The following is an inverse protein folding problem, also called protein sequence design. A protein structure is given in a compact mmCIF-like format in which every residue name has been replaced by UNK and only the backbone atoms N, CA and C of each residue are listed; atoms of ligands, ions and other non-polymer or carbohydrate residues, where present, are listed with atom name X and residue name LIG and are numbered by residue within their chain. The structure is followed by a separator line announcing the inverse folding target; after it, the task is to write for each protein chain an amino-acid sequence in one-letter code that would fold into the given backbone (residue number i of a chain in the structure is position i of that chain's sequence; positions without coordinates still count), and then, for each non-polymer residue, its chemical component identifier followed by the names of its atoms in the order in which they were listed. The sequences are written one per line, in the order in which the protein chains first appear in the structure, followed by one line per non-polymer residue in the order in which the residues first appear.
data_IF_990012257826
#
_entry.id   IF_990012257826
#
_cell.length_a   1.000
_cell.length_b   1.000
_cell.length_c   1.000
_cell.angle_alpha   90.00
_cell.angle_beta   90.00
_cell.angle_gamma   90.00
#
_symmetry.space_group_name_H-M   'P 1'
#
loop_
_entity.id
_entity.type
_entity.pdbx_description
1 polymer ?
#
# COMPACT_ATOMS: atom_id res chain seq x y z
N UNK A 1 -16.04 -3.61 0.10
CA UNK A 1 -15.21 -2.87 0.95
C UNK A 1 -15.90 -1.23 1.00
N UNK A 2 -16.25 -0.97 2.51
CA UNK A 2 -17.26 -0.27 2.61
C UNK A 2 -16.47 1.01 3.43
N UNK A 3 -17.01 2.14 3.17
CA UNK A 3 -16.31 3.54 4.13
C UNK A 3 -15.07 3.51 2.84
N UNK A 4 -14.26 3.38 1.78
CA UNK A 4 -13.39 3.32 1.39
C UNK A 4 -13.64 3.56 -0.18
N UNK A 5 -14.84 3.80 -1.04
CA UNK A 5 -15.23 3.65 -2.03
C UNK A 5 -14.54 4.67 -2.95
N UNK A 6 -13.56 6.39 -2.41
CA UNK A 6 -13.04 6.59 -3.63
C UNK A 6 -11.74 6.35 -3.86
N UNK A 7 -10.88 5.65 -2.65
CA UNK A 7 -10.08 5.05 -2.94
C UNK A 7 -10.01 3.52 -3.99
N UNK A 8 -10.96 2.98 -3.35
CA UNK A 8 -11.29 1.80 -4.45
C UNK A 8 -11.78 1.89 -6.01
N UNK A 9 -12.34 3.03 -6.00
CA UNK A 9 -12.70 3.49 -7.12
C UNK A 9 -11.24 4.26 -8.53
N UNK A 10 -10.28 4.80 -7.33
CA UNK A 10 -8.85 4.87 -8.38
C UNK A 10 -8.34 3.90 -8.39
N UNK A 11 -8.26 2.73 -7.51
CA UNK A 11 -7.53 1.61 -7.38
C UNK A 11 -8.17 0.75 -8.76
N UNK A 12 -9.34 0.63 -9.18
CA UNK A 12 -10.12 0.10 -9.92
C UNK A 12 -10.04 0.60 -11.65
N UNK A 13 -10.32 1.86 -11.29
CA UNK A 13 -9.77 3.08 -12.95
C UNK A 13 -8.40 2.31 -13.22
N UNK A 14 -7.42 2.38 -12.19
CA UNK A 14 -6.23 2.21 -13.03
C UNK A 14 -5.92 0.74 -13.85
N UNK A 15 -6.19 -0.49 -12.49
CA UNK A 15 -6.30 -1.53 -13.07
C UNK A 15 -7.05 -2.15 -13.92
N UNK A 16 -8.21 -1.48 -14.56
CA UNK A 16 -8.88 -1.14 -15.55
C UNK A 16 -8.30 -1.19 -16.96
N UNK A 17 -7.82 0.11 -17.13
CA UNK A 17 -6.82 0.79 -17.73
C UNK A 17 -5.70 -0.01 -18.23
N UNK A 18 -5.20 -0.69 -16.98
CA UNK A 18 -3.77 -2.01 -17.62
C UNK A 18 -4.30 -2.67 -17.88
N UNK A 19 -5.71 -3.57 -17.85
CA UNK A 19 -6.17 -4.73 -18.49
C UNK A 19 -6.47 -4.31 -20.04
N UNK A 20 -7.39 -3.33 -19.99
CA UNK A 20 -7.68 -3.22 -21.34
C UNK A 20 -6.16 -2.30 -22.22
N UNK A 21 -5.52 -2.51 -21.28
CA UNK A 21 -3.65 -2.24 -22.47
C UNK A 21 -3.33 -0.79 -22.58
N UNK A 22 -4.37 0.18 -21.92
CA UNK A 22 -4.25 1.69 -21.97
C UNK A 22 -2.73 1.74 -20.88
N UNK A 23 -2.61 3.14 -21.12
CA UNK A 23 -1.60 3.60 -19.82
C UNK A 23 -1.96 3.44 -18.45
N UNK A 24 -1.55 2.68 -17.92
CA UNK A 24 -1.26 2.64 -16.17
C UNK A 24 -1.01 3.01 -15.15
N UNK A 25 -0.61 3.46 -13.87
CA UNK A 25 0.54 3.64 -12.96
C UNK A 25 0.79 2.82 -12.06
N UNK A 26 2.38 2.60 -11.34
CA UNK A 26 2.65 1.73 -10.27
C UNK A 26 1.56 3.17 -9.00
N UNK A 27 1.29 1.87 -8.31
CA UNK A 27 0.32 2.00 -7.13
C UNK A 27 0.52 1.96 -5.36
N UNK A 28 0.72 3.52 -4.95
CA UNK A 28 1.40 3.41 -3.57
C UNK A 28 0.19 3.53 -2.74
N UNK A 29 -0.43 2.59 -1.83
CA UNK A 29 -1.80 3.01 -0.93
C UNK A 29 -0.22 3.30 0.65
N UNK A 30 -0.74 4.17 0.80
CA UNK A 30 -0.40 4.28 2.55
C UNK A 30 -1.36 5.07 3.56
N UNK A 31 -1.20 5.01 4.42
CA UNK A 31 -1.90 5.48 5.58
C UNK A 31 -1.65 4.72 6.87
N UNK A 32 -2.63 4.83 7.93
CA UNK A 32 -2.80 4.06 8.89
C UNK A 32 -3.08 2.51 9.36
N UNK A 33 -2.54 1.61 10.06
CA UNK A 33 -2.45 0.42 10.10
C UNK A 33 -3.63 -0.04 10.22
N UNK A 34 -4.48 -1.26 9.47
CA UNK A 34 -6.00 -1.93 9.78
C UNK A 34 -6.76 -1.32 8.88
N UNK A 35 -6.73 -0.22 7.86
CA UNK A 35 -7.47 0.15 7.38
C UNK A 35 -7.37 -0.74 6.10
N UNK A 36 -7.53 -1.62 5.81
CA UNK A 36 -7.89 -2.70 4.44
C UNK A 36 -6.80 -2.15 3.42
N UNK A 37 -5.97 -1.96 3.16
CA UNK A 37 -4.92 -1.01 2.01
C UNK A 37 -4.41 -2.56 1.67
N UNK A 38 -4.03 -3.50 2.13
CA UNK A 38 -3.46 -4.77 1.57
C UNK A 38 -4.70 -5.58 1.12
N UNK A 39 -5.46 -5.61 1.94
CA UNK A 39 -6.76 -6.66 1.65
C UNK A 39 -7.34 -5.94 0.04
N UNK A 40 -7.21 -4.71 -0.07
CA UNK A 40 -8.28 -3.80 -1.37
C UNK A 40 -7.33 -4.00 -2.61
N UNK A 41 -5.79 -4.30 -2.26
CA UNK A 41 -5.10 -4.60 -3.97
C UNK A 41 -5.13 -6.41 -3.80
N UNK A 42 -5.35 -7.13 -2.68
CA UNK A 42 -5.88 -8.57 -2.95
C UNK A 42 -6.90 -9.25 -3.68
N UNK A 43 -8.24 -8.55 -3.18
CA UNK A 43 -9.61 -8.11 -3.88
C UNK A 43 -9.39 -8.11 -5.42
N UNK A 44 -8.80 -7.64 -5.97
CA UNK A 44 -8.46 -7.02 -7.24
C UNK A 44 -8.22 -8.55 -8.32
N UNK A 45 -7.52 -9.21 -7.30
CA UNK A 45 -6.96 -10.52 -7.99
C UNK A 45 -8.28 -11.44 -8.33
N UNK A 46 -9.24 -11.57 -7.09
CA UNK A 46 -10.14 -12.08 -7.24
C UNK A 46 -11.75 -11.31 -8.31
N UNK A 47 -11.31 -10.31 -8.34
CA UNK A 47 -12.17 -9.49 -9.38
C UNK A 47 -11.49 -9.83 -10.87
N UNK A 48 -10.80 -9.30 -11.18
CA UNK A 48 -10.20 -9.65 -12.24
C UNK A 48 -9.17 -10.66 -12.75
N UNK A 49 -9.53 -11.80 -12.02
CA UNK A 49 -8.59 -13.24 -12.30
C UNK A 49 -9.16 -13.74 -13.45
N UNK A 50 -10.41 -13.70 -14.04
CA UNK A 50 -10.83 -14.21 -15.30
C UNK A 50 -10.34 -13.73 -16.64
N UNK A 51 -10.05 -11.84 -16.21
CA UNK A 51 -9.97 -11.11 -16.95
C UNK A 51 -8.71 -10.91 -17.66
N UNK A 52 -7.58 -12.08 -16.73
CA UNK A 52 -6.42 -12.00 -17.09
C UNK A 52 -5.43 -11.46 -16.67
N UNK A 53 -5.29 -11.10 -15.21
CA UNK A 53 -4.90 -10.29 -14.12
C UNK A 53 -4.21 -11.47 -13.19
N UNK A 54 -2.82 -11.66 -13.09
CA UNK A 54 -2.18 -12.07 -12.27
C UNK A 54 -1.62 -11.59 -11.24
N UNK A 55 -1.10 -11.77 -10.07
CA UNK A 55 -0.78 -11.05 -8.87
C UNK A 55 0.60 -11.96 -8.14
N UNK A 56 1.61 -11.79 -8.00
CA UNK A 56 3.06 -11.79 -7.36
C UNK A 56 3.57 -11.27 -6.48
N UNK A 57 3.21 -11.98 -4.83
CA UNK A 57 3.76 -11.12 -3.97
C UNK A 57 5.37 -11.47 -4.08
N UNK A 58 5.64 -10.09 -3.73
CA UNK A 58 7.81 -9.75 -3.87
C UNK A 58 7.61 -9.31 -2.59
N UNK A 59 8.79 -10.55 -1.34
CA UNK A 59 8.83 -9.79 0.02
C UNK A 59 10.64 -8.82 -0.44
N UNK A 60 10.60 -8.00 0.41
CA UNK A 60 11.63 -7.42 0.32
C UNK A 60 13.03 -7.51 0.26
N UNK A 61 13.80 -8.91 1.09
CA UNK A 61 14.35 -9.73 0.34
C UNK A 61 14.94 -10.42 -0.61
N UNK A 62 14.01 -10.39 -1.67
CA UNK A 62 13.86 -10.85 -3.12
C UNK A 62 13.58 -9.62 -4.09
N UNK A 63 13.89 -8.33 -3.73
CA UNK A 63 13.91 -7.08 -4.50
C UNK A 63 15.51 -7.49 -5.40
N UNK A 64 16.57 -7.84 -5.10
CA UNK A 64 17.62 -8.23 -5.99
C UNK A 64 17.48 -9.02 -6.80
N UNK A 65 16.13 -9.63 -6.91
CA UNK A 65 15.78 -10.91 -8.12
C UNK A 65 14.28 -10.38 -8.88
N UNK A 66 14.09 -9.04 -8.80
CA UNK A 66 13.11 -8.40 -9.71
C UNK A 66 13.48 -8.53 -11.24
N UNK A 67 14.90 -8.20 -11.50
CA UNK A 67 14.76 -8.00 -12.67
C UNK A 67 14.80 -9.24 -13.65
N UNK A 68 14.96 -10.51 -13.00
CA UNK A 68 14.99 -12.27 -13.28
C UNK A 68 13.68 -12.14 -13.18
N UNK A 69 12.56 -11.95 -12.64
CA UNK A 69 11.09 -11.82 -12.29
C UNK A 69 10.54 -11.10 -13.30
N UNK A 70 11.06 -10.33 -13.98
CA UNK A 70 10.30 -9.52 -15.36
C UNK A 70 10.79 -9.63 -16.09
N UNK A 71 11.65 -10.00 -16.31
CA UNK A 71 12.28 -10.98 -18.13
C UNK A 71 11.59 -12.13 -18.11
N UNK A 72 11.38 -13.09 -17.02
CA UNK A 72 10.43 -13.97 -16.64
C UNK A 72 8.89 -13.70 -17.63
N UNK A 73 8.73 -12.74 -17.10
CA UNK A 73 6.91 -12.23 -16.99
C UNK A 73 6.88 -11.66 -18.30
N UNK A 74 7.36 -11.19 -18.73
CA UNK A 74 7.57 -10.16 -19.73
C UNK A 74 7.25 -10.55 -21.21
N UNK A 75 7.31 -12.20 -21.50
CA UNK A 75 6.94 -13.18 -22.37
C UNK A 75 5.13 -13.35 -22.39
N UNK A 76 4.96 -13.64 -21.29
CA UNK A 76 3.35 -13.88 -21.07
C UNK A 76 2.48 -13.24 -21.24
N UNK A 77 0.88 -13.79 -21.69
CA UNK A 77 0.23 -13.70 -22.11
C UNK A 77 -1.15 -13.07 -21.04
N UNK A 78 -0.51 -12.49 -20.16
CA UNK A 78 -1.32 -12.16 -19.00
C UNK A 78 -0.76 -10.81 -18.20
N UNK A 79 -1.60 -9.78 -17.44
CA UNK A 79 -1.25 -9.20 -16.90
C UNK A 79 -0.91 -9.32 -15.51
N UNK A 80 0.46 -9.00 -15.20
CA UNK A 80 1.10 -8.68 -13.86
C UNK A 80 0.90 -7.90 -12.87
N UNK A 81 0.13 -7.82 -11.65
CA UNK A 81 0.97 -6.86 -10.15
C UNK A 81 1.93 -7.88 -9.50
N UNK A 82 3.02 -6.66 -9.85
CA UNK A 82 3.79 -7.56 -8.85
C UNK A 82 3.60 -6.81 -7.12
N UNK A 83 3.08 -7.40 -6.26
CA UNK A 83 2.36 -7.18 -5.07
C UNK A 83 3.75 -6.95 -3.84
N UNK A 84 3.91 -5.97 -3.12
CA UNK A 84 4.84 -5.45 -2.39
C UNK A 84 3.98 -5.10 -1.22
N UNK A 85 3.97 -5.61 0.25
CA UNK A 85 2.99 -5.54 1.56
C UNK A 85 4.11 -4.72 2.27
N UNK A 86 3.03 -3.62 2.89
CA UNK A 86 3.81 -3.11 4.47
C UNK A 86 5.72 -2.58 3.76
N UNK A 87 5.78 -2.01 2.32
CA UNK A 87 6.59 -1.58 2.27
C UNK A 87 7.66 -0.31 2.98
N UNK A 88 8.47 -0.72 4.00
CA UNK A 88 8.97 0.51 4.09
C UNK A 88 10.48 0.12 4.80
N UNK A 89 11.37 1.44 4.65
CA UNK A 89 13.13 0.96 4.38
C UNK A 89 14.09 1.50 5.31
N UNK A 90 14.53 1.41 6.22
CA UNK A 90 15.48 1.94 6.98
C UNK A 90 16.55 2.77 6.02
N UNK A 91 17.41 3.15 6.85
CA UNK A 91 18.03 4.53 6.39
C UNK A 91 19.39 3.93 5.02
N UNK A 92 19.87 2.46 5.90
CA UNK A 92 20.90 2.13 5.05
C UNK A 92 20.68 0.57 4.52
N UNK A 93 19.49 0.56 3.92
CA UNK A 93 18.72 -0.64 3.44
C UNK A 93 19.18 -0.58 1.78
N UNK A 94 20.03 -1.68 1.13
CA UNK A 94 20.26 -1.58 -0.55
C UNK A 94 19.16 -1.92 -0.84
N UNK A 95 18.03 -2.68 -0.83
CA UNK A 95 16.78 -3.07 -0.80
C UNK A 95 16.09 -1.97 -1.88
N UNK A 96 16.08 -0.89 -1.57
CA UNK A 96 15.01 0.64 -1.80
C UNK A 96 16.18 0.90 -3.15
N UNK A 97 17.19 0.76 -3.04
CA UNK A 97 17.71 0.75 -4.54
C UNK A 97 17.97 -0.19 -5.48
N UNK A 98 17.55 -1.25 -5.52
CA UNK A 98 16.74 -2.26 -6.41
C UNK A 98 15.54 -2.29 -7.08
N UNK A 99 14.34 -1.63 -5.60
CA UNK A 99 13.02 -1.30 -6.39
C UNK A 99 13.41 -0.02 -7.07
N UNK A 100 13.66 0.85 -6.48
CA UNK A 100 14.18 2.31 -7.53
C UNK A 100 14.63 2.22 -8.87
N UNK A 101 15.93 1.01 -9.12
CA UNK A 101 15.89 1.02 -10.42
C UNK A 101 15.26 0.23 -11.17
N UNK A 102 14.38 -0.46 -10.67
CA UNK A 102 13.15 -0.89 -11.41
C UNK A 102 11.92 0.12 -11.61
N UNK A 103 11.67 0.65 -10.53
CA UNK A 103 10.38 1.84 -11.45
C UNK A 103 10.90 2.29 -12.20
N UNK A 104 12.07 3.10 -11.90
CA UNK A 104 12.72 3.87 -12.93
C UNK A 104 12.45 3.61 -14.30
N UNK A 105 12.78 2.10 -14.51
CA UNK A 105 12.76 1.46 -15.80
C UNK A 105 14.36 1.04 -15.72
N UNK A 106 15.34 1.47 -15.68
CA UNK A 106 17.34 1.23 -15.86
C UNK A 106 17.26 1.51 -17.54
N UNK A 107 18.19 0.37 -17.88
CA UNK A 107 18.88 0.92 -19.08
C UNK A 107 17.00 -0.24 -20.04
N UNK A 108 16.54 -0.91 -19.88
CA UNK A 108 15.54 -1.31 -20.53
C UNK A 108 13.89 -1.06 -20.19
N UNK A 109 13.32 -0.87 -21.04
CA UNK A 109 11.80 0.28 -20.62
C UNK A 109 10.95 -1.58 -19.93
N UNK A 110 10.32 -0.46 -18.87
CA UNK A 110 9.60 -1.69 -18.11
C UNK A 110 8.34 -1.88 -19.15
N UNK A 111 8.30 -3.70 -18.66
CA UNK A 111 7.53 -4.55 -19.46
C UNK A 111 5.93 -3.52 -19.27
N UNK A 112 4.90 -3.66 -20.65
CA UNK A 112 3.23 -2.87 -20.40
C UNK A 112 2.68 -3.77 -19.70
N UNK A 113 3.10 -5.10 -19.89
CA UNK A 113 2.12 -6.37 -18.98
C UNK A 113 2.84 -6.06 -17.62
N UNK A 114 3.45 -5.53 -17.00
CA UNK A 114 3.94 -5.55 -15.41
C UNK A 114 3.20 -4.44 -14.62
N UNK A 115 2.72 -4.23 -13.83
CA UNK A 115 2.83 -2.76 -12.75
C UNK A 115 3.04 -3.21 -11.46
N UNK A 116 3.37 -2.56 -10.41
CA UNK A 116 3.86 -2.77 -9.06
C UNK A 116 3.26 -1.93 -8.40
N UNK A 117 2.03 -2.59 -6.97
CA UNK A 117 1.95 -2.27 -6.51
C UNK A 117 2.47 -2.32 -4.88
N UNK A 118 2.13 -1.51 -4.49
CA UNK A 118 2.78 -1.47 -2.87
C UNK A 118 1.37 -0.72 -1.59
N UNK A 119 2.11 -1.53 -0.47
CA UNK A 119 1.49 -0.53 0.68
C UNK A 119 2.25 0.00 1.70
N UNK A 120 1.96 0.86 1.97
CA UNK A 120 2.89 1.17 3.55
C UNK A 120 2.37 1.84 4.72
N UNK A 121 2.36 1.79 5.87
CA UNK A 121 2.08 2.28 7.20
C UNK A 121 2.61 3.55 7.20
N UNK A 122 3.86 4.24 6.06
CA UNK A 122 4.13 5.02 6.42
C UNK A 122 3.97 6.24 4.54
N UNK A 123 4.39 7.31 4.81
CA UNK A 123 3.86 8.69 3.56
C UNK A 123 5.06 8.17 3.10
N UNK A 124 6.31 8.57 3.57
CA UNK A 124 7.19 8.41 3.47
C UNK A 124 8.26 6.73 3.47
N UNK A 125 8.46 6.33 2.40
CA UNK A 125 8.65 4.70 2.06
C UNK A 125 10.21 4.32 2.79
N UNK A 126 10.68 5.62 3.29
CA UNK A 126 12.34 5.49 4.17
C UNK A 126 12.30 6.30 5.06
N UNK A 127 12.56 5.77 6.47
CA UNK A 127 12.55 6.82 7.50
C UNK A 127 13.76 7.38 7.68
N UNK A 128 13.51 8.38 8.02
CA UNK A 128 13.99 9.88 8.50
C UNK A 128 14.06 9.68 9.71
N UNK A 129 15.79 9.68 10.33
CA UNK A 129 15.85 9.84 11.39
C UNK A 129 16.28 11.09 12.28
N UNK A 130 16.55 11.25 13.47
CA UNK A 130 16.49 13.05 14.38
C UNK A 130 18.02 13.00 14.16
N UNK A 131 18.86 12.66 13.43
CA UNK A 131 20.43 13.23 13.21
C UNK A 131 19.99 14.18 11.86
N UNK A 132 18.91 13.90 11.05
CA UNK A 132 18.91 14.70 9.70
C UNK A 132 18.59 16.04 10.30
N UNK A 133 18.75 16.27 11.45
CA UNK A 133 18.15 17.64 11.73
C UNK A 133 19.03 18.60 12.50
N UNK A 134 20.33 17.85 12.97
CA UNK A 134 21.23 18.47 13.35
C UNK A 134 22.41 18.85 13.06
N UNK A 135 22.72 17.94 11.78
CA UNK A 135 24.43 18.22 10.83
C UNK A 135 24.29 19.29 10.17
N UNK A 136 24.78 20.35 10.44
CA UNK A 136 24.61 21.86 9.65
C UNK A 136 25.47 21.70 8.08
N UNK A 137 25.76 20.49 7.89
CA UNK A 137 26.86 20.45 6.35
C UNK A 137 25.08 20.58 5.77
N UNK A 138 24.39 21.51 4.97
CA UNK A 138 23.62 21.96 4.60
C UNK A 138 22.77 21.24 2.86
N UNK A 139 24.18 20.79 2.47
CA UNK A 139 24.57 20.18 1.20
C UNK A 139 24.35 18.87 1.20
N UNK A 140 24.72 17.84 2.22
CA UNK A 140 24.65 16.43 2.13
C UNK A 140 23.47 15.93 2.61
N UNK A 141 22.57 17.01 3.39
CA UNK A 141 21.54 16.44 4.03
C UNK A 141 20.17 16.85 2.97
N UNK A 142 20.16 17.58 1.99
CA UNK A 142 19.52 17.80 1.03
C UNK A 142 19.29 17.17 0.12
N UNK A 143 20.58 16.01 -0.29
CA UNK A 143 20.28 15.42 -1.16
C UNK A 143 20.47 13.71 -0.76
N UNK A 144 20.18 13.66 0.37
CA UNK A 144 19.41 12.25 1.11
C UNK A 144 18.30 12.44 0.99
N UNK A 145 17.95 13.55 1.76
CA UNK A 145 16.22 13.84 1.76
C UNK A 145 15.63 13.72 -0.06
N UNK A 146 16.25 14.22 -0.98
CA UNK A 146 15.66 14.05 -2.14
C UNK A 146 15.50 12.65 -2.41
N UNK A 147 16.72 12.34 -1.80
CA UNK A 147 16.92 10.70 -2.56
C UNK A 147 15.92 9.90 -1.62
N UNK A 148 15.61 10.23 -0.53
CA UNK A 148 14.32 9.01 0.38
C UNK A 148 13.19 9.73 -0.32
N UNK A 149 13.17 10.84 -0.71
CA UNK A 149 11.15 11.11 -1.15
C UNK A 149 11.06 10.72 -2.34
N UNK A 150 12.07 10.44 -3.27
CA UNK A 150 12.53 9.87 -4.55
C UNK A 150 11.34 8.74 -4.95
N UNK A 151 11.62 8.13 -4.31
CA UNK A 151 10.98 6.24 -4.46
C UNK A 151 9.37 6.32 -4.43
N UNK A 152 8.94 7.07 -3.39
CA UNK A 152 7.58 7.36 -3.19
C UNK A 152 6.83 8.42 -4.17
N UNK A 153 7.49 9.12 -4.71
CA UNK A 153 7.22 9.95 -6.11
C UNK A 153 6.82 9.00 -7.30
N UNK A 154 8.25 8.02 -7.41
CA UNK A 154 8.13 7.53 -8.80
C UNK A 154 6.68 6.37 -8.78
N UNK A 155 5.62 6.17 -7.73
CA UNK A 155 4.11 5.93 -8.33
C UNK A 155 3.61 6.66 -8.72
N UNK A 156 3.14 6.67 -9.51
CA UNK A 156 2.38 7.54 -10.09
C UNK A 156 1.00 7.41 -9.62
N UNK A 157 0.20 6.51 -9.14
CA UNK A 157 -1.01 6.94 -8.43
C UNK A 157 -0.59 6.44 -6.95
N UNK A 158 -1.21 7.25 -5.64
CA UNK A 158 -1.03 7.44 -4.76
C UNK A 158 -1.93 7.35 -3.61
N UNK A 159 -2.69 6.49 -3.01
CA UNK A 159 -3.82 6.47 -2.83
C UNK A 159 -3.52 6.37 -1.14
N UNK A 160 -3.98 7.50 -0.14
CA UNK A 160 -4.03 8.10 1.26
C UNK A 160 -5.65 6.82 1.80
N UNK A 161 -4.63 5.99 2.65
CA UNK A 161 -5.77 5.01 3.63
C UNK A 161 -5.62 5.82 5.08
N UNK A 162 -6.83 6.78 5.88
CA UNK A 162 -6.62 7.10 6.70
C UNK A 162 -7.52 6.69 7.85
N UNK A 163 -7.61 6.03 9.12
CA UNK A 163 -8.67 5.38 9.60
C UNK A 163 -10.16 6.69 9.38
N UNK A 164 -10.84 5.60 9.89
CA UNK A 164 -12.25 6.44 9.46
C UNK A 164 -12.80 7.36 10.67
N UNK A 165 -13.28 8.06 9.93
CA UNK A 165 -13.73 8.97 11.20
C UNK A 165 -14.96 8.65 11.78
N UNK A 166 -15.74 9.28 12.97
CA UNK A 166 -16.90 8.16 13.66
C UNK A 166 -17.96 8.03 13.07
N UNK A 167 -18.09 8.91 11.92
CA UNK A 167 -19.75 8.25 11.05
C UNK A 167 -19.24 7.40 9.92
N UNK A 168 -17.99 7.09 9.30
CA UNK A 168 -17.65 6.70 8.77
C UNK A 168 -17.29 4.83 9.13
N UNK A 169 -16.99 4.98 10.30
CA UNK A 169 -16.52 3.87 10.91
C UNK A 169 -18.29 3.42 11.38
N UNK A 170 -19.03 3.66 11.77
CA UNK A 170 -20.07 3.35 12.07
C UNK A 170 -20.86 2.48 10.32
N UNK A 171 -20.92 3.72 9.53
CA UNK A 171 -21.34 2.87 8.07
C UNK A 171 -20.48 1.80 7.50
N UNK A 172 -19.53 1.84 8.00
CA UNK A 172 -18.95 0.33 8.03
C UNK A 172 -19.46 -0.77 8.41
N UNK A 173 -19.78 -0.37 9.96
CA UNK A 173 -20.37 -1.45 11.14
C UNK A 173 -21.92 -1.79 10.86
N UNK A 174 -22.52 -0.96 10.07
CA UNK A 174 -23.25 -1.52 9.54
C UNK A 174 -23.29 -2.50 8.05
N UNK A 175 -23.21 -1.79 7.56
CA UNK A 175 -22.74 -2.28 6.12
C UNK A 175 -21.82 -4.14 6.68
N UNK A 176 -20.85 -4.16 7.31
CA UNK A 176 -20.28 -5.37 7.66
C UNK A 176 -21.42 -6.12 8.10
N UNK A 177 -22.20 -5.57 8.94
CA UNK A 177 -23.75 -6.46 9.79
C UNK A 177 -24.72 -6.86 8.14
N UNK A 178 -24.92 -6.18 8.03
CA UNK A 178 -25.90 -6.71 6.36
C UNK A 178 -25.12 -7.54 5.67
N UNK A 179 -23.47 -7.66 5.64
CA UNK A 179 -23.01 -8.13 4.54
C UNK A 179 -23.20 -10.05 5.55
N UNK A 180 -22.32 -10.05 6.64
CA UNK A 180 -22.96 -11.09 7.38
C UNK A 180 -24.18 -11.61 7.68
N UNK A 181 -25.39 -10.75 7.77
CA UNK A 181 -26.60 -10.85 8.33
C UNK A 181 -27.20 -10.91 9.79
N UNK A 182 -25.70 -10.29 10.23
CA UNK A 182 -26.46 -9.70 11.96
C UNK A 182 -27.62 -9.40 12.13
N UNK A 183 -28.52 -10.25 12.46
CA UNK A 183 -29.41 -9.24 12.93
C UNK A 183 -29.48 -8.75 14.79
N UNK A 184 -29.22 -7.70 14.78
CA UNK A 184 -29.03 -6.23 15.64
C UNK A 184 -29.87 -5.01 15.73
N UNK A 185 -30.35 -4.93 16.53
CA UNK A 185 -31.17 -3.32 16.69
C UNK A 185 -29.45 -2.65 16.21
N UNK A 186 -30.03 -1.83 15.62
CA UNK A 186 -28.76 -0.62 14.96
C UNK A 186 -27.97 0.15 16.21
N UNK A 187 -28.74 0.56 17.10
CA UNK A 187 -28.33 1.80 18.26
C UNK A 187 -27.35 0.53 19.12
N UNK A 188 -27.64 -0.57 19.55
CA UNK A 188 -27.20 -1.39 20.30
C UNK A 188 -25.74 -1.86 19.62
N UNK A 189 -26.34 -2.23 18.33
CA UNK A 189 -24.70 -2.16 17.23
C UNK A 189 -23.95 -1.33 17.39
N UNK A 190 -24.37 0.03 17.52
CA UNK A 190 -22.91 1.30 17.14
C UNK A 190 -22.88 1.24 18.65
N UNK A 191 -23.12 0.83 19.87
CA UNK A 191 -22.78 0.86 21.20
C UNK A 191 -21.48 0.00 21.57
N UNK A 192 -21.74 -1.31 20.77
CA UNK A 192 -20.97 -2.67 20.71
C UNK A 192 -19.58 -2.09 19.95
N UNK A 193 -19.91 -1.32 19.00
CA UNK A 193 -19.00 -0.94 18.34
C UNK A 193 -18.02 -0.49 18.80
N UNK A 194 -18.71 1.09 19.07
CA UNK A 194 -17.88 1.97 19.76
C UNK A 194 -17.60 1.81 21.22
N UNK A 195 -17.56 0.79 21.93
CA UNK A 195 -17.01 -0.10 23.07
C UNK A 195 -15.85 -0.44 22.53
N UNK A 196 -16.11 -1.31 21.68
CA UNK A 196 -14.76 -2.37 21.12
C UNK A 196 -13.59 -1.25 20.81
N UNK A 197 -14.20 -0.21 20.16
CA UNK A 197 -13.07 0.67 19.46
C UNK A 197 -12.23 1.38 20.77
N UNK A 198 -13.38 1.57 21.65
CA UNK A 198 -12.00 2.06 22.75
C UNK A 198 -11.39 1.52 23.55
N UNK A 199 -11.86 0.02 23.57
CA UNK A 199 -10.99 -0.99 24.52
C UNK A 199 -9.86 -1.24 23.45
N UNK A 200 -10.02 -1.45 22.41
CA UNK A 200 -8.77 -1.48 21.73
C UNK A 200 -8.06 -0.32 21.30
N UNK A 201 -8.03 0.62 21.28
CA UNK A 201 -7.10 1.93 21.66
C UNK A 201 -6.29 2.01 22.80
N UNK A 202 -7.09 1.80 24.30
CA UNK A 202 -6.38 1.58 25.23
C UNK A 202 -5.40 -0.07 25.16
N UNK A 203 -5.74 -0.54 24.74
CA UNK A 203 -4.57 -1.72 24.72
C UNK A 203 -3.05 -1.22 23.75
N UNK A 204 -3.36 -0.46 23.04
CA UNK A 204 -2.13 -0.02 22.01
C UNK A 204 -0.86 0.43 22.90
N UNK A 205 -1.58 2.29 24.02
CA UNK A 205 -0.21 2.39 24.48
C UNK A 205 0.22 1.92 25.58
N UNK A 206 -0.06 0.34 26.17
CA UNK A 206 0.22 -0.08 27.19
C UNK A 206 1.66 -1.29 27.05
N UNK A 207 1.40 -1.67 25.72
CA UNK A 207 2.78 -2.70 25.07
C UNK A 207 3.70 -2.20 24.86
N UNK A 208 4.02 -1.04 24.47
CA UNK A 208 5.08 0.19 24.25
C UNK A 208 5.88 0.50 25.29
N UNK A 209 5.62 0.05 26.89
CA UNK A 209 6.42 0.81 27.75
C UNK A 209 6.92 -0.26 28.84
N UNK A 210 6.92 -1.94 27.90
CA UNK A 210 7.02 -2.56 28.49
C UNK A 210 8.09 -3.32 28.40
N UNK A 211 8.80 -2.50 26.93
CA UNK A 211 10.13 -2.93 26.59
C UNK A 211 11.09 -1.74 26.56
N UNK A 212 11.43 -1.12 27.82
CA UNK A 212 13.03 -0.23 27.73
C UNK A 212 13.51 -1.03 29.05
#
# INVERSE_FOLDING_TARGET
MIGYESQKEKLTQNTEAFLAGKKANNVLLYGDSGTGKSSSIKALLNEYYKDGLRMIEVYKHQFINLPSIIQELQSRNYKFVLFMDDLSFEEFEIEYKYLKAVIEGGLEKKPDNILIYATSNRRHLVKQTWGDRQDQDEVNVNDAKQEKTSLSSRFGVKILFMHPDRQNYLDIVDGLAEQYGLMMERNELHQKALTWEMDFQEELPNNLLMQC
#
